data_IF_905650314000
#
_entry.id   IF_905650314000
#
_cell.length_a   1.000
_cell.length_b   1.000
_cell.length_c   1.000
_cell.angle_alpha   90.00
_cell.angle_beta   90.00
_cell.angle_gamma   90.00
#
_symmetry.space_group_name_H-M   'P 1'
#
loop_
_entity.id
_entity.type
_entity.pdbx_description
1 polymer ?
#
# COMPACT_ATOMS: atom_id res chain seq x y z
N UNK A 1 13.19 3.43 -18.75
CA UNK A 1 12.11 2.37 -18.06
C UNK A 1 11.28 3.85 -17.28
N UNK A 2 10.11 3.25 -17.37
CA UNK A 2 9.06 4.18 -16.53
C UNK A 2 9.08 4.20 -15.12
N UNK A 3 9.07 5.43 -14.79
CA UNK A 3 9.05 5.66 -13.11
C UNK A 3 8.15 6.49 -12.73
N UNK A 4 7.30 6.06 -11.98
CA UNK A 4 6.26 6.83 -11.61
C UNK A 4 6.31 6.76 -9.82
N UNK A 5 6.18 8.28 -9.08
CA UNK A 5 6.03 7.96 -7.88
C UNK A 5 6.70 8.12 -7.31
N UNK A 6 7.91 7.80 -7.84
CA UNK A 6 9.08 7.49 -7.66
C UNK A 6 9.29 6.31 -7.93
N UNK A 7 8.82 5.22 -8.24
CA UNK A 7 8.55 3.89 -8.01
C UNK A 7 8.90 3.36 -9.79
N UNK A 8 9.69 2.69 -9.59
CA UNK A 8 10.47 2.10 -11.63
C UNK A 8 9.38 0.83 -11.72
N UNK A 9 8.85 1.23 -12.55
CA UNK A 9 7.55 -0.37 -12.97
C UNK A 9 8.46 -1.22 -13.81
N UNK A 10 8.06 -2.34 -13.26
CA UNK A 10 8.41 -3.25 -14.24
C UNK A 10 8.05 -3.85 -15.72
N UNK A 11 9.25 -3.50 -16.69
CA UNK A 11 9.02 -3.16 -18.07
C UNK A 11 7.95 -4.14 -18.69
N UNK A 12 8.12 -5.31 -18.08
CA UNK A 12 7.84 -6.86 -18.98
C UNK A 12 6.14 -7.41 -18.51
N UNK A 13 5.19 -5.98 -17.40
CA UNK A 13 4.24 -6.52 -17.26
C UNK A 13 3.39 -4.98 -18.01
N UNK A 14 2.02 -5.57 -17.91
CA UNK A 14 1.10 -4.61 -18.05
C UNK A 14 0.91 -3.93 -17.44
N UNK A 15 0.79 -2.75 -18.19
CA UNK A 15 0.90 -1.43 -17.32
C UNK A 15 -0.48 -1.56 -16.35
N UNK A 16 -1.63 -2.03 -16.24
CA UNK A 16 -2.17 -2.48 -15.48
C UNK A 16 -1.71 -2.84 -14.01
N UNK A 17 -0.85 -3.85 -14.51
CA UNK A 17 0.02 -4.60 -13.27
C UNK A 17 1.38 -4.06 -12.84
N UNK A 18 1.66 -3.37 -13.53
CA UNK A 18 3.10 -2.44 -13.46
C UNK A 18 2.36 -1.17 -12.23
N UNK A 19 1.52 -0.54 -12.49
CA UNK A 19 0.94 0.32 -11.24
C UNK A 19 0.43 0.21 -10.31
N UNK A 20 0.27 -1.56 -9.60
CA UNK A 20 0.10 -1.77 -9.05
C UNK A 20 1.39 -1.94 -7.36
N UNK A 21 2.62 -1.79 -8.75
CA UNK A 21 3.86 -1.96 -7.45
C UNK A 21 4.29 -0.81 -6.98
N UNK A 22 3.07 0.83 -6.80
CA UNK A 22 2.92 1.56 -6.26
C UNK A 22 2.16 1.68 -5.57
N UNK A 23 2.87 1.78 -3.94
CA UNK A 23 1.88 1.80 -2.58
C UNK A 23 0.88 2.43 -2.73
N UNK A 24 -0.22 1.93 -2.53
CA UNK A 24 -1.84 2.45 -2.24
C UNK A 24 -2.07 2.27 -3.45
N UNK A 25 -2.02 1.71 -4.82
CA UNK A 25 -2.15 0.90 -6.40
C UNK A 25 -2.67 -0.35 -5.78
N UNK A 26 -4.24 -0.96 -6.26
CA UNK A 26 -4.07 -1.95 -6.23
C UNK A 26 -4.72 -2.32 -7.72
N UNK A 27 -5.16 -3.53 -7.96
CA UNK A 27 -5.59 -3.85 -9.71
C UNK A 27 -7.02 -2.41 -9.68
N UNK A 28 -7.97 -2.32 -9.27
CA UNK A 28 -8.94 -1.24 -9.38
C UNK A 28 -8.60 -0.18 -9.32
N UNK A 29 -7.74 0.59 -8.47
CA UNK A 29 -6.99 1.78 -8.83
C UNK A 29 -6.54 1.82 -9.67
N UNK A 30 -5.63 1.21 -10.02
CA UNK A 30 -5.20 1.20 -11.46
C UNK A 30 -5.77 0.97 -12.86
N UNK A 31 -6.60 0.12 -12.85
CA UNK A 31 -7.92 -0.01 -14.04
C UNK A 31 -8.65 1.80 -13.97
N UNK A 32 -9.15 2.63 -13.20
CA UNK A 32 -9.95 3.38 -13.00
C UNK A 32 -8.58 4.30 -13.47
N UNK A 33 -7.35 4.52 -13.07
CA UNK A 33 -6.72 5.41 -13.89
C UNK A 33 -6.33 5.32 -15.37
N UNK A 34 -6.09 4.23 -15.66
CA UNK A 34 -5.95 3.83 -17.04
C UNK A 34 -7.40 3.93 -17.50
N UNK A 35 -8.50 3.99 -17.19
CA UNK A 35 -9.58 4.50 -17.94
C UNK A 35 -9.90 5.74 -18.20
N UNK A 36 -9.30 6.87 -16.77
CA UNK A 36 -9.21 8.23 -16.76
C UNK A 36 -8.54 8.81 -17.95
N UNK A 37 -7.16 8.09 -18.08
CA UNK A 37 -6.32 8.38 -18.74
C UNK A 37 -6.32 8.45 -20.11
N UNK A 38 -7.04 7.19 -20.40
CA UNK A 38 -7.44 7.03 -21.98
C UNK A 38 -6.51 5.82 -22.60
N UNK A 39 -5.27 5.07 -21.71
CA UNK A 39 -4.34 4.04 -21.75
C UNK A 39 -5.21 3.02 -22.26
N UNK A 40 -4.62 2.04 -22.65
CA UNK A 40 -4.96 0.52 -22.92
C UNK A 40 -4.62 -0.02 -21.72
N UNK A 41 -5.11 -1.11 -20.81
CA UNK A 41 -4.56 -1.83 -19.41
C UNK A 41 -3.72 -2.29 -20.10
N UNK A 42 -4.03 -3.47 -21.36
CA UNK A 42 -3.22 -4.27 -21.91
C UNK A 42 -1.77 -3.86 -22.41
N UNK A 43 -1.20 -3.32 -22.75
CA UNK A 43 -0.29 -1.94 -22.92
C UNK A 43 1.26 -2.51 -22.21
N UNK A 44 1.91 -2.91 -22.74
CA UNK A 44 3.36 -3.62 -22.06
C UNK A 44 3.82 -2.01 -21.16
N UNK A 45 4.44 -1.88 -19.60
CA UNK A 45 5.39 -0.78 -19.52
C UNK A 45 6.23 -0.48 -20.52
N UNK A 46 6.99 -1.01 -21.16
CA UNK A 46 7.91 -1.31 -21.88
C UNK A 46 7.44 0.13 -23.22
N UNK A 47 6.70 -0.30 -23.46
CA UNK A 47 6.02 0.62 -25.16
C UNK A 47 4.81 1.13 -24.28
N UNK A 48 4.80 2.04 -23.21
CA UNK A 48 4.50 3.57 -22.58
C UNK A 48 5.00 4.12 -23.57
N UNK A 49 4.63 5.42 -24.14
CA UNK A 49 5.02 6.64 -24.59
C UNK A 49 5.66 7.74 -23.32
N UNK A 50 6.18 8.79 -23.66
CA UNK A 50 6.22 9.44 -22.83
C UNK A 50 5.59 10.61 -22.71
N UNK A 51 4.14 10.80 -23.33
CA UNK A 51 3.24 11.26 -22.96
C UNK A 51 1.96 10.40 -22.79
N UNK A 52 1.65 9.17 -22.30
CA UNK A 52 1.49 8.50 -21.56
C UNK A 52 1.72 8.05 -19.82
N UNK A 53 3.03 8.17 -19.72
CA UNK A 53 4.05 8.45 -18.76
C UNK A 53 3.44 9.89 -18.04
N UNK A 54 3.73 10.51 -18.83
CA UNK A 54 3.27 12.18 -18.06
C UNK A 54 1.72 12.14 -17.64
N UNK A 55 0.38 11.85 -18.32
CA UNK A 55 -0.54 11.76 -18.22
C UNK A 55 -0.67 10.60 -16.73
N UNK A 56 -0.17 9.83 -16.92
CA UNK A 56 -0.20 8.52 -15.50
C UNK A 56 -0.09 9.45 -14.18
N UNK A 57 1.35 10.42 -14.21
CA UNK A 57 1.98 11.10 -13.68
C UNK A 57 1.12 12.15 -12.58
N UNK A 58 0.46 12.68 -13.82
CA UNK A 58 -0.39 14.34 -13.76
C UNK A 58 -1.51 13.91 -12.63
N UNK A 59 -2.53 12.29 -13.51
CA UNK A 59 -3.75 11.96 -12.48
C UNK A 59 -3.25 11.21 -11.41
N UNK A 60 -2.23 10.63 -10.47
CA UNK A 60 -1.61 9.52 -9.89
C UNK A 60 -1.40 11.49 -9.03
N UNK A 61 -0.60 12.06 -9.01
CA UNK A 61 -0.32 13.57 -7.91
C UNK A 61 -1.76 14.06 -7.58
N UNK A 62 -2.83 14.27 -8.67
CA UNK A 62 -3.64 14.87 -8.82
C UNK A 62 -4.90 13.94 -7.84
N UNK A 63 -5.32 12.99 -8.26
CA UNK A 63 -6.35 12.44 -7.74
C UNK A 63 -6.00 11.24 -6.64
N UNK A 64 -4.34 10.67 -6.64
CA UNK A 64 -4.68 9.31 -5.77
C UNK A 64 -3.51 10.09 -5.05
N UNK A 65 -3.83 9.56 -3.43
CA UNK A 65 -2.70 9.28 -2.14
C UNK A 65 -1.77 8.21 -2.53
N UNK A 66 -0.76 8.58 -2.72
CA UNK A 66 0.57 6.90 -2.57
C UNK A 66 1.53 7.07 -2.15
N UNK A 67 2.38 6.05 -1.87
CA UNK A 67 3.67 6.13 -1.24
C UNK A 67 3.85 6.85 -0.25
N UNK A 68 4.54 7.36 -0.09
CA UNK A 68 5.08 8.06 1.30
C UNK A 68 3.81 9.04 1.90
N UNK A 69 2.88 10.12 0.82
CA UNK A 69 2.03 10.70 1.45
C UNK A 69 0.86 9.68 2.43
N UNK A 70 0.56 8.78 1.64
CA UNK A 70 0.01 8.02 1.95
C UNK A 70 0.06 7.11 3.29
N UNK A 71 1.54 6.76 3.21
CA UNK A 71 2.22 6.28 4.66
C UNK A 71 1.98 6.95 5.53
N UNK A 72 1.79 8.17 5.02
CA UNK A 72 2.03 9.43 6.98
C UNK A 72 0.78 9.26 7.09
N UNK A 73 0.05 9.21 5.94
CA UNK A 73 -1.87 9.67 6.20
C UNK A 73 -2.16 8.77 7.57
N UNK A 74 -2.02 7.21 6.89
CA UNK A 74 -2.16 5.68 7.86
C UNK A 74 -1.54 6.10 9.16
N UNK A 75 -0.19 6.60 9.25
CA UNK A 75 0.17 6.58 10.29
C UNK A 75 -0.56 7.60 11.28
N UNK A 76 -0.88 8.54 11.02
CA UNK A 76 -1.81 9.93 11.14
C UNK A 76 -3.21 9.19 11.74
N UNK A 77 -3.73 8.50 11.29
CA UNK A 77 -5.01 8.04 11.46
C UNK A 77 -4.58 7.33 12.72
N UNK A 78 -4.00 5.99 12.82
CA UNK A 78 -3.54 4.96 13.72
C UNK A 78 -3.36 6.07 15.14
N UNK A 79 -2.45 7.22 14.85
CA UNK A 79 -1.90 7.92 16.15
C UNK A 79 -3.33 8.17 16.73
N UNK A 80 -4.36 9.33 15.54
CA UNK A 80 -5.06 9.56 16.39
C UNK A 80 -6.05 8.51 16.55
N UNK A 81 -6.31 7.26 16.59
CA UNK A 81 -6.84 6.06 17.22
C UNK A 81 -6.66 5.80 18.48
N UNK A 82 -5.05 5.88 19.12
CA UNK A 82 -4.60 5.68 19.79
C UNK A 82 -5.25 7.10 20.65
N UNK A 83 -4.54 8.30 20.47
CA UNK A 83 -5.14 9.27 21.66
C UNK A 83 -6.36 9.09 21.71
N UNK A 84 -7.40 9.13 20.96
CA UNK A 84 -8.24 8.80 21.58
C UNK A 84 -9.35 7.68 22.15
N UNK A 85 -8.24 6.69 22.11
CA UNK A 85 -8.43 5.49 23.26
C UNK A 85 -9.35 5.01 22.83
N UNK A 86 -9.65 4.55 22.01
CA UNK A 86 -10.88 3.63 21.10
C UNK A 86 -10.02 2.51 21.34
N UNK A 87 -11.42 1.82 21.38
CA UNK A 87 -10.46 -0.18 21.05
C UNK A 87 -9.54 -0.02 20.22
N UNK A 88 -10.04 0.14 18.69
CA UNK A 88 -8.89 -0.07 17.96
C UNK A 88 -7.70 0.31 18.20
N UNK A 89 -7.43 1.66 18.49
CA UNK A 89 -6.72 2.26 18.85
C UNK A 89 -5.74 1.78 20.02
N UNK A 90 -6.12 0.99 21.33
CA UNK A 90 -5.63 0.15 22.17
C UNK A 90 -5.18 -1.05 21.75
N UNK A 91 -5.59 -1.86 20.59
CA UNK A 91 -4.85 -2.65 19.82
C UNK A 91 -3.69 -2.51 19.08
N UNK A 92 -3.96 -1.33 18.68
CA UNK A 92 -2.58 -0.54 17.57
C UNK A 92 -0.97 -0.25 18.68
N UNK A 93 -2.05 0.42 19.47
CA UNK A 93 -0.49 0.34 20.77
C UNK A 93 0.04 -0.88 21.44
N UNK A 94 -1.08 -1.57 21.45
CA UNK A 94 -0.27 -2.81 22.04
C UNK A 94 0.51 -4.12 20.89
N UNK A 95 0.03 -3.32 19.63
CA UNK A 95 0.80 -4.31 18.69
C UNK A 95 -0.33 -5.70 18.14
N UNK A 96 -1.54 -5.89 18.64
CA UNK A 96 -1.89 -6.90 18.56
C UNK A 96 -3.35 -6.66 17.57
N UNK A 97 -3.78 -7.55 16.84
CA UNK A 97 -4.73 -7.64 15.64
C UNK A 97 -5.70 -6.82 16.14
N UNK A 98 -6.62 -6.00 14.91
CA UNK A 98 -7.49 -4.96 14.94
C UNK A 98 -9.15 -5.47 14.67
N UNK A 99 -8.98 -6.52 14.11
CA UNK A 99 -10.47 -6.42 13.38
C UNK A 99 -10.91 -7.82 13.88
N UNK A 100 -10.96 -8.22 15.35
CA UNK A 100 -11.34 -9.32 15.95
C UNK A 100 -10.91 -10.54 15.78
N UNK A 101 -9.93 -10.82 15.12
CA UNK A 101 -8.73 -11.89 15.28
C UNK A 101 -8.79 -12.17 16.51
N UNK A 102 -8.39 -13.70 16.15
CA UNK A 102 -8.12 -14.26 17.17
C UNK A 102 -6.75 -13.81 17.69
N UNK A 103 -6.35 -13.76 19.06
CA UNK A 103 -4.95 -13.33 19.21
C UNK A 103 -4.31 -14.59 20.13
N UNK A 104 -5.13 -15.61 20.57
CA UNK A 104 -3.92 -16.73 20.99
C UNK A 104 -2.99 -17.17 20.35
N UNK A 105 -3.57 -17.85 19.51
CA UNK A 105 -2.47 -18.80 18.49
C UNK A 105 -1.76 -18.14 17.67
N UNK A 106 -2.44 -17.69 16.23
CA UNK A 106 -1.62 -16.72 15.24
C UNK A 106 -1.08 -15.93 15.63
N UNK A 107 -1.84 -14.72 14.74
CA UNK A 107 -1.24 -13.50 14.48
C UNK A 107 -0.30 -13.13 14.61
N UNK A 108 0.82 -14.07 13.69
CA UNK A 108 2.40 -13.76 13.73
C UNK A 108 2.78 -12.26 12.74
N UNK A 109 1.71 -11.77 12.17
CA UNK A 109 1.69 -10.27 11.17
C UNK A 109 2.00 -9.22 12.30
N UNK A 110 1.41 -9.43 12.81
CA UNK A 110 0.84 -8.25 14.51
C UNK A 110 1.55 -7.99 15.07
N UNK A 111 2.13 -9.41 16.17
CA UNK A 111 3.00 -9.47 16.90
C UNK A 111 3.94 -10.13 16.60
N UNK A 112 4.94 -10.22 15.54
CA UNK A 112 5.69 -10.75 14.86
C UNK A 112 6.38 -11.83 15.22
N UNK A 113 7.66 -12.42 14.57
CA UNK A 113 8.22 -13.36 15.08
C UNK A 113 7.80 -14.31 16.50
N UNK A 114 7.84 -15.35 16.88
CA UNK A 114 7.68 -16.17 17.97
C UNK A 114 8.94 -15.60 18.54
N UNK A 115 8.96 -15.32 20.14
CA UNK A 115 10.03 -14.91 20.81
C UNK A 115 9.93 -15.67 22.20
N UNK A 116 10.71 -16.81 22.56
CA UNK A 116 11.54 -17.55 23.76
C UNK A 116 11.95 -16.52 24.23
N UNK A 117 11.24 -16.95 26.39
CA UNK A 117 11.90 -16.29 27.06
C UNK A 117 13.12 -16.89 27.18
N UNK A 118 14.49 -16.76 27.15
CA UNK A 118 15.70 -17.62 27.47
C UNK A 118 15.92 -18.15 28.61
N UNK A 119 15.23 -17.58 29.55
CA UNK A 119 15.42 -18.01 31.62
C UNK A 119 13.94 -18.69 32.06
N UNK A 120 13.08 -18.60 30.66
CA UNK A 120 11.97 -19.11 31.61
C UNK A 120 12.50 -20.79 32.05
N UNK A 121 11.62 -21.00 33.36
CA UNK A 121 12.17 -22.35 33.60
C UNK A 121 10.83 -22.95 33.40
N UNK A 122 10.00 -24.63 33.68
CA UNK A 122 9.07 -25.15 33.43
C UNK A 122 8.77 -25.74 35.21
#
# INVERSE_FOLDING_TARGET
MARIAGIDMPREKRVEIGLTYIYGIGRKTANDILKATGINPDTRVKDLTEADEAALRDYIDKNVIVEGDLRSRVQLDIKRLVEIGCYRGVRHRKGLPVRGQRSKTNARTRKGPKKTIANKKK
#
